data_IF_020127609424
#
_entry.id   IF_020127609424
#
_cell.length_a   1.000
_cell.length_b   1.000
_cell.length_c   1.000
_cell.angle_alpha   90.00
_cell.angle_beta   90.00
_cell.angle_gamma   90.00
#
_symmetry.space_group_name_H-M   'P 1'
#
loop_
_entity.id
_entity.type
_entity.pdbx_description
1 polymer ?
#
# COMPACT_ATOMS: atom_id res chain seq x y z
N UNK A 1 6.09 3.59 -14.42
CA UNK A 1 7.44 2.71 -14.48
C UNK A 1 7.94 2.48 -12.83
N UNK A 2 7.41 3.48 -11.97
CA UNK A 2 7.38 2.82 -9.98
C UNK A 2 6.93 1.77 -9.98
N UNK A 3 5.39 1.54 -10.51
CA UNK A 3 4.78 0.58 -9.93
C UNK A 3 5.80 -0.73 -9.86
N UNK A 4 6.35 -1.15 -10.99
CA UNK A 4 6.94 -2.39 -11.30
C UNK A 4 8.27 -2.57 -10.24
N UNK A 5 8.81 -0.95 -9.98
CA UNK A 5 10.03 -1.02 -9.44
C UNK A 5 9.59 -1.20 -7.18
N UNK A 6 8.73 -0.72 -7.53
CA UNK A 6 7.38 -1.14 -5.87
C UNK A 6 7.14 -2.26 -5.81
N UNK A 7 6.87 -3.40 -6.70
CA UNK A 7 6.94 -4.77 -6.97
C UNK A 7 7.90 -5.40 -6.44
N UNK A 8 9.05 -5.06 -6.81
CA UNK A 8 10.18 -5.70 -6.74
C UNK A 8 10.67 -5.60 -5.38
N UNK A 9 11.12 -4.56 -5.16
CA UNK A 9 11.20 -4.06 -4.02
C UNK A 9 10.39 -4.45 -2.78
N UNK A 10 9.41 -4.83 -2.71
CA UNK A 10 8.61 -5.76 -2.13
C UNK A 10 8.25 -7.36 -2.00
N UNK A 11 8.78 -7.48 -2.81
CA UNK A 11 9.00 -8.93 -3.53
C UNK A 11 10.71 -9.11 -2.61
N UNK A 12 11.63 -8.08 -2.65
CA UNK A 12 12.52 -8.42 -1.84
C UNK A 12 12.39 -8.52 -0.25
N UNK A 13 11.56 -8.03 0.25
CA UNK A 13 11.48 -8.15 1.71
C UNK A 13 10.19 -9.25 1.93
N UNK A 14 10.05 -9.60 1.22
CA UNK A 14 8.42 -10.77 1.18
C UNK A 14 9.04 -11.88 2.28
N UNK A 15 8.10 -12.18 3.25
CA UNK A 15 8.78 -13.74 4.02
C UNK A 15 7.52 -14.26 4.32
N UNK A 16 7.88 -15.67 3.62
CA UNK A 16 6.53 -16.59 3.20
C UNK A 16 5.99 -16.92 4.69
N UNK A 17 6.84 -17.08 6.08
CA UNK A 17 6.14 -16.92 7.01
C UNK A 17 4.96 -16.55 7.57
N UNK A 18 5.29 -15.19 7.46
CA UNK A 18 4.54 -14.39 8.06
C UNK A 18 3.31 -14.34 6.82
N UNK A 19 3.42 -14.35 5.57
CA UNK A 19 3.13 -14.47 4.78
C UNK A 19 1.19 -15.57 4.71
N UNK A 20 2.08 -16.85 5.27
CA UNK A 20 0.52 -17.65 6.23
C UNK A 20 0.13 -17.19 6.96
N UNK A 21 0.97 -16.59 7.71
CA UNK A 21 0.09 -16.48 9.40
C UNK A 21 -1.16 -15.45 9.05
N UNK A 22 -0.47 -14.27 8.50
CA UNK A 22 -1.64 -13.50 7.71
C UNK A 22 -2.54 -14.09 7.00
N UNK A 23 -2.28 -14.83 5.96
CA UNK A 23 -3.75 -15.55 5.13
C UNK A 23 -4.24 -16.26 6.12
N UNK A 24 -4.01 -16.83 7.54
CA UNK A 24 -4.78 -17.06 8.20
C UNK A 24 -5.54 -16.52 9.11
N UNK A 25 -5.07 -15.07 9.94
CA UNK A 25 -5.82 -14.59 10.66
C UNK A 25 -6.80 -13.78 9.19
N UNK A 26 -6.35 -13.36 8.35
CA UNK A 26 -7.63 -12.55 7.36
C UNK A 26 -8.68 -13.47 6.90
N UNK A 27 -8.32 -14.98 6.86
CA UNK A 27 -9.46 -15.80 6.49
C UNK A 27 -9.36 -15.78 5.04
N UNK A 28 -8.72 -16.37 3.99
CA UNK A 28 -8.30 -16.17 2.85
C UNK A 28 -8.25 -17.62 2.35
N UNK A 29 -9.17 -18.56 2.84
CA UNK A 29 -10.05 -19.86 2.18
C UNK A 29 -10.49 -19.94 1.41
N UNK A 30 -11.16 -20.74 0.46
CA UNK A 30 -12.45 -20.81 -0.39
C UNK A 30 -13.96 -20.12 0.39
N UNK A 31 -14.67 -19.24 -0.23
CA UNK A 31 -16.00 -19.21 0.75
C UNK A 31 -15.72 -18.00 1.86
N UNK A 32 -14.37 -17.52 2.10
CA UNK A 32 -14.47 -16.67 3.07
C UNK A 32 -13.78 -15.11 2.73
N UNK A 33 -13.94 -14.24 4.28
CA UNK A 33 -14.41 -12.77 3.78
C UNK A 33 -12.87 -12.00 2.19
N UNK A 34 -11.85 -13.07 3.23
CA UNK A 34 -10.39 -12.61 2.49
C UNK A 34 -10.05 -13.72 1.27
N UNK A 35 -10.86 -14.18 0.73
CA UNK A 35 -11.02 -15.62 -0.59
C UNK A 35 -9.63 -15.47 -1.38
N UNK A 36 -9.91 -13.89 -1.70
CA UNK A 36 -8.78 -13.40 -3.40
C UNK A 36 -7.43 -12.50 -2.73
N UNK A 37 -7.70 -12.19 -1.13
CA UNK A 37 -6.20 -11.87 -0.60
C UNK A 37 -5.23 -12.15 -0.56
N UNK A 38 -3.82 -12.17 -1.47
CA UNK A 38 -2.48 -12.57 -1.63
C UNK A 38 -1.51 -11.73 -0.46
N UNK A 39 -1.12 -12.88 0.10
CA UNK A 39 0.06 -11.74 1.47
C UNK A 39 1.67 -12.02 1.00
N UNK A 40 2.52 -11.39 0.78
CA UNK A 40 3.67 -11.03 0.87
C UNK A 40 4.53 -11.25 2.32
N UNK A 41 3.64 -10.71 3.37
CA UNK A 41 4.36 -10.86 4.80
C UNK A 41 5.01 -10.14 4.92
N UNK A 42 4.69 -9.05 4.88
CA UNK A 42 5.36 -7.79 5.15
C UNK A 42 4.82 -7.12 6.11
N UNK A 43 5.72 -6.53 7.54
CA UNK A 43 5.14 -6.22 8.54
C UNK A 43 5.01 -4.98 7.97
N UNK A 44 3.63 -4.03 8.85
CA UNK A 44 3.35 -2.63 8.65
C UNK A 44 4.57 -1.59 9.25
N UNK A 45 5.54 -1.54 10.03
CA UNK A 45 6.40 -1.19 10.08
C UNK A 45 7.47 -0.83 9.22
N UNK A 46 7.39 -1.96 8.41
CA UNK A 46 8.54 -2.35 7.22
C UNK A 46 7.97 -1.20 6.12
N UNK A 47 6.77 -1.48 6.06
CA UNK A 47 6.10 -0.83 4.90
C UNK A 47 6.01 0.85 5.15
N UNK A 48 5.92 1.25 6.51
CA UNK A 48 5.95 2.84 6.98
C UNK A 48 7.13 3.27 6.61
N UNK A 49 8.21 2.57 7.26
CA UNK A 49 9.78 2.99 6.40
C UNK A 49 9.59 3.13 4.92
N UNK A 50 9.41 2.22 3.95
CA UNK A 50 9.29 2.03 2.77
C UNK A 50 8.39 3.51 2.20
N UNK A 51 7.01 4.26 2.38
CA UNK A 51 6.75 5.01 2.31
C UNK A 51 7.66 6.31 2.11
N UNK A 52 8.46 6.69 2.65
CA UNK A 52 9.52 7.68 2.37
C UNK A 52 9.86 7.31 0.94
N UNK A 53 10.67 5.87 0.58
CA UNK A 53 10.93 5.95 -0.41
C UNK A 53 10.67 6.61 -1.87
N UNK A 54 9.01 6.76 -1.42
CA UNK A 54 7.94 7.10 -2.92
C UNK A 54 7.06 8.08 -2.60
N UNK A 55 7.61 8.59 -1.78
CA UNK A 55 6.91 10.31 -1.89
C UNK A 55 6.04 11.47 -2.43
N UNK A 56 7.25 11.21 -3.81
CA UNK A 56 6.67 11.29 -5.23
C UNK A 56 6.23 10.52 -6.22
N UNK A 57 5.73 9.88 -5.52
CA UNK A 57 4.65 8.79 -6.62
C UNK A 57 3.69 9.48 -6.94
N UNK A 58 3.35 9.34 -8.65
CA UNK A 58 1.80 10.00 -8.89
C UNK A 58 0.49 9.23 -8.07
N UNK A 59 -0.45 10.17 -8.36
CA UNK A 59 -1.98 9.39 -8.02
C UNK A 59 -2.08 8.79 -9.15
N UNK A 60 -1.76 8.48 -10.07
CA UNK A 60 -2.26 7.59 -11.31
C UNK A 60 -1.37 6.22 -10.91
N UNK A 61 -0.16 6.05 -10.21
CA UNK A 61 0.71 4.91 -9.87
C UNK A 61 0.50 4.46 -8.70
N UNK A 62 -0.29 5.72 -7.49
CA UNK A 62 -1.19 4.87 -6.49
C UNK A 62 -1.91 4.67 -6.83
N UNK A 63 -2.79 4.75 -7.63
CA UNK A 63 -4.30 3.92 -7.95
C UNK A 63 -3.97 2.50 -8.78
N UNK A 64 -2.83 2.25 -9.73
CA UNK A 64 -2.76 0.98 -9.99
C UNK A 64 -2.33 -0.22 -8.79
N UNK A 65 -1.63 0.65 -8.15
CA UNK A 65 -1.22 -0.30 -6.78
C UNK A 65 -2.04 -0.58 -5.91
N UNK A 66 -3.27 0.29 -5.75
CA UNK A 66 -4.72 0.09 -4.98
C UNK A 66 -5.36 -0.85 -5.31
N UNK A 67 -5.06 -1.47 -7.05
CA UNK A 67 -6.09 -2.36 -8.35
C UNK A 67 -4.82 -3.90 -7.38
N UNK A 68 -3.72 -3.86 -6.88
CA UNK A 68 -3.03 -4.66 -6.69
C UNK A 68 -3.65 -6.17 -6.11
N UNK A 69 -3.25 -7.14 -6.56
CA UNK A 69 -3.86 -8.83 -6.04
C UNK A 69 -3.19 -8.62 -4.56
N UNK A 70 -1.77 -8.25 -4.84
CA UNK A 70 -0.77 -8.34 -2.89
C UNK A 70 -1.85 -6.88 -2.21
N UNK A 71 -1.70 -7.58 -1.29
CA UNK A 71 -2.40 -6.73 0.46
C UNK A 71 -2.04 -6.04 0.63
N UNK A 72 0.10 -5.99 0.83
CA UNK A 72 0.94 -4.94 1.09
C UNK A 72 1.36 -4.18 0.07
N UNK A 73 1.00 -3.88 -1.14
CA UNK A 73 1.08 -3.35 -1.94
C UNK A 73 0.01 -2.23 -1.73
N UNK A 74 -1.11 -2.44 -2.14
CA UNK A 74 -2.49 -1.75 -1.56
C UNK A 74 -2.67 -1.33 -0.18
N UNK A 75 -1.84 -1.89 0.84
CA UNK A 75 -1.67 -0.97 1.80
C UNK A 75 -0.34 0.01 1.89
N UNK A 76 0.74 -0.16 1.17
CA UNK A 76 1.22 0.36 0.93
C UNK A 76 0.59 2.18 0.19
N UNK A 77 0.29 1.83 -0.60
CA UNK A 77 -0.95 2.91 -1.58
C UNK A 77 -1.27 3.67 -0.39
N UNK A 78 -2.19 2.88 -0.11
CA UNK A 78 -3.27 4.00 1.60
C UNK A 78 -2.00 4.34 2.07
N UNK A 79 -1.09 3.90 2.79
CA UNK A 79 0.03 4.83 3.47
C UNK A 79 0.72 5.97 2.89
N UNK A 80 0.81 5.48 1.13
CA UNK A 80 1.26 7.04 0.80
C UNK A 80 0.24 8.14 0.41
N UNK A 81 -1.33 7.50 0.45
CA UNK A 81 -2.29 8.40 0.23
C UNK A 81 -2.27 9.53 1.52
N UNK A 82 -2.57 8.52 2.63
CA UNK A 82 -2.56 9.12 4.14
C UNK A 82 -1.52 10.44 4.08
N UNK A 83 -0.15 10.11 3.75
CA UNK A 83 1.29 10.71 3.79
C UNK A 83 1.17 12.51 3.16
N UNK A 84 0.76 11.56 2.01
CA UNK A 84 0.11 13.19 0.83
C UNK A 84 -0.57 14.09 1.15
N UNK A 85 -1.53 13.54 1.94
CA UNK A 85 -3.10 14.57 2.39
C UNK A 85 -2.19 15.05 3.50
N UNK A 86 -1.40 14.39 4.68
CA UNK A 86 -1.07 15.13 5.80
C UNK A 86 0.02 16.29 5.70
N UNK A 87 0.72 16.04 4.18
CA UNK A 87 1.68 17.05 3.97
C UNK A 87 1.41 18.40 2.77
N UNK A 88 -0.55 18.17 3.04
CA UNK A 88 -1.13 18.71 2.20
C UNK A 88 -1.95 20.06 2.58
N UNK A 89 -1.97 19.59 4.16
CA UNK A 89 -2.90 20.53 5.28
C UNK A 89 -2.11 22.21 5.40
N UNK A 90 -1.56 22.64 4.11
CA UNK A 90 -0.78 23.91 4.54
C UNK A 90 -1.03 24.84 3.45
N UNK A 91 -2.36 24.58 2.53
CA UNK A 91 -2.42 25.30 1.67
C UNK A 91 -4.37 25.50 1.03
N UNK A 92 -4.79 25.68 2.15
CA UNK A 92 -6.44 26.34 1.38
C UNK A 92 -6.13 27.86 1.31
N UNK A 93 -6.13 27.75 0.20
CA UNK A 93 -6.09 29.53 -0.52
C UNK A 93 -7.62 29.81 -0.23
N UNK A 94 -7.80 30.42 0.85
CA UNK A 94 -9.19 31.33 1.01
C UNK A 94 -9.50 32.45 -0.01
N UNK A 95 -9.72 32.02 -1.17
CA UNK A 95 -9.94 33.17 -2.07
C UNK A 95 -10.99 32.23 -3.21
N UNK A 96 -12.28 31.73 -2.21
CA UNK A 96 -13.37 31.01 -3.17
C UNK A 96 -14.61 32.03 -2.98
N UNK A 97 -14.63 33.16 -3.64
CA UNK A 97 -15.58 34.26 -3.94
C UNK A 97 -16.99 33.35 -4.62
N UNK A 98 -17.99 33.10 -4.20
CA UNK A 98 -19.24 32.87 -5.11
C UNK A 98 -19.45 33.80 -5.95
#
# INVERSE_FOLDING_TARGET
MRVKTIHNDLMLLANKEIAEHSQRFFKTGKGEYGESDIFLGIRVPVLRKLVNKYRGISLEEVSKLLHSKFHEERLLAVLILVHLFKNRSGTLDESGTY
#
